data_IF_669471799788
#
_entry.id   IF_669471799788
#
_cell.length_a   1.000
_cell.length_b   1.000
_cell.length_c   1.000
_cell.angle_alpha   90.00
_cell.angle_beta   90.00
_cell.angle_gamma   90.00
#
_symmetry.space_group_name_H-M   'P 1'
#
loop_
_entity.id
_entity.type
_entity.pdbx_description
1 polymer ?
#
# COMPACT_ATOMS: atom_id res chain seq x y z
N UNK A 1 -73.39 -44.44 1.33
CA UNK A 1 -71.94 -44.29 2.07
C UNK A 1 -71.32 -43.23 1.53
N UNK A 2 -70.65 -42.47 2.20
CA UNK A 2 -70.32 -41.41 1.77
C UNK A 2 -68.30 -41.57 1.14
N UNK A 3 -67.66 -41.47 0.48
CA UNK A 3 -66.65 -41.47 -0.33
C UNK A 3 -66.25 -40.18 -0.12
N UNK A 4 -65.34 -39.33 1.00
CA UNK A 4 -64.50 -38.60 1.22
C UNK A 4 -63.09 -38.27 0.09
N UNK A 5 -63.42 -37.50 -0.71
CA UNK A 5 -62.39 -37.10 -1.46
C UNK A 5 -61.79 -36.20 -0.83
N UNK A 6 -60.34 -35.97 -0.39
CA UNK A 6 -59.40 -34.83 0.45
C UNK A 6 -58.66 -34.77 -1.29
N UNK A 7 -59.24 -33.28 -1.39
CA UNK A 7 -58.56 -32.44 -2.41
C UNK A 7 -57.52 -31.62 -1.76
N UNK A 8 -56.01 -31.94 -2.42
CA UNK A 8 -54.90 -31.26 -1.77
C UNK A 8 -54.45 -30.47 -2.14
N UNK A 9 -54.89 -29.31 -1.39
CA UNK A 9 -54.35 -27.98 -1.96
C UNK A 9 -52.50 -27.88 -1.97
N UNK A 10 -52.58 -27.83 -3.04
CA UNK A 10 -50.82 -27.22 -3.00
C UNK A 10 -50.53 -25.97 -3.18
N UNK A 11 -50.36 -25.29 -2.31
CA UNK A 11 -50.01 -23.49 -2.27
C UNK A 11 -48.20 -23.42 -2.70
N UNK A 12 -48.20 -23.32 -3.79
CA UNK A 12 -47.21 -22.74 -4.55
C UNK A 12 -46.68 -21.18 -3.74
N UNK A 13 -45.30 -21.62 -2.76
CA UNK A 13 -45.23 -20.11 -2.24
C UNK A 13 -43.83 -20.02 -3.40
N UNK A 14 -43.95 -18.97 -4.24
CA UNK A 14 -43.08 -18.01 -4.58
C UNK A 14 -42.42 -17.60 -3.67
N UNK A 15 -41.40 -18.07 -3.46
CA UNK A 15 -40.24 -17.70 -2.85
C UNK A 15 -39.26 -16.32 -3.81
N UNK A 16 -39.54 -14.91 -3.40
CA UNK A 16 -38.99 -14.25 -3.57
C UNK A 16 -37.58 -13.90 -2.64
N UNK A 17 -36.79 -14.27 -3.74
CA UNK A 17 -35.32 -14.07 -3.45
C UNK A 17 -35.10 -12.91 -3.54
N UNK A 18 -35.03 -12.01 -2.87
CA UNK A 18 -34.13 -10.94 -2.58
C UNK A 18 -32.45 -10.77 -2.76
N UNK A 19 -32.43 -10.74 -3.77
CA UNK A 19 -31.08 -10.63 -4.61
C UNK A 19 -30.63 -9.17 -3.45
N UNK A 20 -29.69 -9.72 -2.41
CA UNK A 20 -28.85 -8.97 -1.49
C UNK A 20 -27.88 -7.86 -2.83
N UNK A 21 -28.18 -6.96 -2.47
CA UNK A 21 -27.67 -5.54 -3.55
C UNK A 21 -26.34 -5.77 -2.87
N UNK A 22 -25.34 -6.19 -3.21
CA UNK A 22 -24.31 -6.28 -2.88
C UNK A 22 -23.43 -4.51 -2.59
N UNK A 23 -22.81 -4.51 -1.37
CA UNK A 23 -22.63 -3.20 -0.86
C UNK A 23 -21.84 -2.94 -2.36
N UNK A 24 -22.11 -1.37 -2.87
CA UNK A 24 -21.52 -0.77 -3.66
C UNK A 24 -20.33 -0.45 -3.38
N UNK A 25 -18.91 -1.00 -3.81
CA UNK A 25 -17.98 -0.25 -3.62
C UNK A 25 -17.68 1.05 -3.38
N UNK A 26 -17.30 1.84 -2.76
CA UNK A 26 -17.44 3.64 -2.53
C UNK A 26 -16.80 4.22 -3.57
N UNK A 27 -15.20 3.22 -4.40
CA UNK A 27 -14.51 3.85 -5.08
C UNK A 27 -14.57 2.40 -6.19
N UNK A 28 -15.09 2.30 -7.37
CA UNK A 28 -14.56 0.78 -8.13
C UNK A 28 -13.08 1.44 -9.05
N UNK A 29 -12.03 0.91 -9.15
CA UNK A 29 -10.90 1.23 -10.43
C UNK A 29 -10.55 -0.15 -10.82
N UNK A 30 -10.72 0.34 -12.60
CA UNK A 30 -10.14 -0.93 -13.34
C UNK A 30 -9.76 -0.55 -14.23
N UNK A 31 -8.29 -1.25 -14.65
CA UNK A 31 -7.41 -1.15 -16.11
C UNK A 31 -8.38 -1.47 -17.06
N UNK A 32 -8.63 -0.26 -18.17
CA UNK A 32 -9.19 -1.01 -19.76
C UNK A 32 -8.17 -1.34 -20.20
N UNK A 33 -6.72 -0.43 -20.35
CA UNK A 33 -6.19 -1.03 -21.03
C UNK A 33 -4.47 -0.84 -20.39
N UNK A 34 -3.56 -2.13 -20.98
CA UNK A 34 -2.09 -1.75 -20.20
C UNK A 34 -1.24 -2.26 -21.24
N UNK A 35 -0.44 -1.09 -22.11
CA UNK A 35 0.20 -1.90 -22.91
C UNK A 35 1.81 -1.51 -22.57
N UNK A 36 3.20 -1.12 -23.62
CA UNK A 36 4.24 -1.25 -23.08
C UNK A 36 4.46 0.63 -22.70
N UNK A 37 3.52 1.49 -23.42
CA UNK A 37 3.91 2.82 -23.79
C UNK A 37 2.78 3.50 -22.76
N UNK A 38 1.76 3.05 -22.54
CA UNK A 38 0.76 3.82 -22.17
C UNK A 38 -0.45 2.29 -20.49
N UNK A 39 -0.66 3.58 -19.69
CA UNK A 39 -2.07 2.42 -19.03
C UNK A 39 -3.62 3.11 -18.97
N UNK A 40 -4.62 2.60 -18.91
CA UNK A 40 -5.74 3.49 -18.75
C UNK A 40 -6.08 3.12 -17.78
N UNK A 41 -7.02 3.82 -17.26
CA UNK A 41 -7.20 3.22 -15.71
C UNK A 41 -8.88 3.93 -15.69
N UNK A 42 -9.89 3.44 -15.59
CA UNK A 42 -11.13 4.02 -15.13
C UNK A 42 -11.48 3.88 -13.77
N UNK A 43 -11.59 5.24 -13.17
CA UNK A 43 -12.49 5.34 -11.38
C UNK A 43 -13.46 5.70 -11.91
N UNK A 44 -14.61 4.85 -11.04
CA UNK A 44 -16.44 5.28 -11.10
C UNK A 44 -15.94 5.16 -9.39
N UNK A 45 -16.84 6.56 -8.96
CA UNK A 45 -17.12 6.90 -7.68
C UNK A 45 -18.47 6.01 -7.59
N UNK A 46 -18.67 5.46 -6.25
CA UNK A 46 -19.82 4.56 -5.49
C UNK A 46 -20.71 6.01 -4.79
N UNK A 47 -20.31 5.18 -3.27
CA UNK A 47 -20.89 5.47 -2.35
C UNK A 47 -20.01 6.49 -1.57
N UNK A 48 -20.59 7.78 -1.06
CA UNK A 48 -19.35 8.54 -0.35
C UNK A 48 -20.77 8.97 1.12
N UNK A 49 -19.98 9.80 2.16
CA UNK A 49 -21.12 10.26 3.34
C UNK A 49 -20.16 11.51 3.13
N UNK A 50 -21.31 12.36 3.62
CA UNK A 50 -20.91 13.76 4.20
C UNK A 50 -21.73 13.55 6.23
N UNK A 51 -20.41 13.67 6.68
CA UNK A 51 -20.75 13.27 7.93
C UNK A 51 -20.96 15.26 8.56
N UNK A 52 -22.23 15.21 9.35
CA UNK A 52 -21.85 16.62 10.15
C UNK A 52 -21.02 16.46 11.60
N UNK A 53 -20.08 17.85 11.21
CA UNK A 53 -18.94 18.12 12.08
C UNK A 53 -19.13 19.49 12.90
N UNK A 54 -18.79 19.62 14.01
CA UNK A 54 -18.87 20.91 14.86
C UNK A 54 -17.39 21.53 14.68
N UNK A 55 -17.65 22.66 14.26
CA UNK A 55 -16.24 23.66 14.21
C UNK A 55 -16.48 24.84 14.83
N UNK A 56 -15.84 25.09 15.68
CA UNK A 56 -16.37 26.61 16.97
C UNK A 56 -17.89 26.49 16.83
N UNK A 57 -18.26 25.44 16.98
CA UNK A 57 -20.10 25.20 17.29
C UNK A 57 -20.63 25.56 15.93
N UNK A 58 -20.16 25.55 15.27
CA UNK A 58 -21.28 25.62 13.31
C UNK A 58 -21.00 24.43 12.87
N UNK A 59 -22.24 24.20 12.04
CA UNK A 59 -22.16 22.56 11.54
C UNK A 59 -21.08 22.99 10.51
N UNK A 60 -20.34 22.16 10.21
CA UNK A 60 -19.93 21.71 8.59
C UNK A 60 -20.00 20.50 8.73
N UNK A 61 -19.16 20.01 7.60
CA UNK A 61 -19.36 18.51 6.82
C UNK A 61 -18.19 18.49 6.68
N UNK A 62 -17.71 17.12 6.81
CA UNK A 62 -16.61 15.93 6.60
C UNK A 62 -16.99 15.35 5.50
N UNK A 63 -16.27 15.03 4.19
CA UNK A 63 -16.45 14.11 2.94
C UNK A 63 -15.55 13.16 3.42
N UNK A 64 -16.69 11.87 3.55
CA UNK A 64 -15.91 10.31 3.39
C UNK A 64 -16.30 9.65 2.55
N UNK A 65 -14.66 8.80 2.07
CA UNK A 65 -14.89 8.08 1.18
C UNK A 65 -14.22 6.70 1.33
N UNK A 66 -15.44 5.78 2.14
CA UNK A 66 -14.87 4.43 2.49
C UNK A 66 -13.66 4.13 3.04
N UNK A 67 -12.66 3.72 3.03
CA UNK A 67 -11.35 3.41 3.44
C UNK A 67 -10.29 4.53 2.63
N UNK A 68 -10.39 5.21 2.07
CA UNK A 68 -9.61 6.57 1.15
C UNK A 68 -9.19 7.09 2.33
N UNK A 69 -8.29 7.44 1.39
CA UNK A 69 -7.02 8.65 2.49
C UNK A 69 -7.87 10.16 1.89
N UNK A 70 -7.89 11.24 3.13
CA UNK A 70 -7.77 12.54 2.74
C UNK A 70 -6.78 12.90 2.90
N UNK A 71 -6.85 14.15 2.32
CA UNK A 71 -5.72 15.12 2.05
C UNK A 71 -4.90 15.79 3.14
N UNK A 72 -4.25 15.65 3.49
CA UNK A 72 -3.48 15.61 4.70
C UNK A 72 -3.00 16.50 4.90
N UNK A 73 -3.43 17.83 4.24
CA UNK A 73 -3.01 19.41 4.11
C UNK A 73 -3.56 19.74 5.26
N UNK A 74 -3.13 20.53 6.34
CA UNK A 74 -3.06 21.28 7.28
C UNK A 74 -4.20 22.50 7.08
N UNK A 75 -5.60 22.72 7.67
CA UNK A 75 -5.71 24.18 7.39
C UNK A 75 -6.70 23.88 5.61
N UNK A 76 -6.31 22.97 4.45
CA UNK A 76 -7.30 22.66 3.57
C UNK A 76 -8.56 22.48 3.54
N UNK A 77 -9.55 22.25 3.03
CA UNK A 77 -10.36 21.55 3.03
C UNK A 77 -10.19 19.91 2.84
N UNK A 78 -11.02 19.20 3.97
CA UNK A 78 -10.33 17.77 3.85
C UNK A 78 -11.51 16.83 3.01
N UNK A 79 -10.60 16.78 1.94
CA UNK A 79 -11.66 15.87 1.35
C UNK A 79 -10.15 14.23 0.88
N UNK A 80 -11.38 13.70 0.52
CA UNK A 80 -10.67 11.63 0.45
C UNK A 80 -10.05 12.21 -1.17
N UNK A 81 -8.68 10.93 -1.39
CA UNK A 81 -7.97 11.04 -2.34
C UNK A 81 -7.93 9.18 -2.62
N UNK A 82 -8.27 9.01 -3.90
CA UNK A 82 -8.14 7.75 -4.22
C UNK A 82 -7.19 7.22 -5.13
N UNK A 83 -6.04 6.62 -4.00
CA UNK A 83 -4.31 6.30 -4.66
C UNK A 83 -4.42 4.97 -5.25
N UNK A 84 -3.80 4.42 -6.27
CA UNK A 84 -3.59 2.98 -6.36
C UNK A 84 -2.58 3.26 -7.45
N UNK A 85 -1.51 2.05 -7.05
CA UNK A 85 -0.02 2.34 -7.65
C UNK A 85 -0.22 1.21 -9.17
N UNK A 86 0.37 1.34 -10.39
CA UNK A 86 0.27 0.83 -11.84
C UNK A 86 2.08 0.82 -11.78
N UNK A 87 2.71 -0.26 -12.29
CA UNK A 87 3.59 -0.56 -13.03
C UNK A 87 3.99 0.10 -14.67
N UNK A 88 5.21 0.60 -14.58
CA UNK A 88 5.10 1.49 -15.93
C UNK A 88 6.76 1.02 -16.10
N UNK A 89 7.33 1.65 -16.95
CA UNK A 89 8.05 0.69 -17.50
C UNK A 89 9.84 0.72 -16.78
N UNK A 90 10.25 0.52 -17.13
CA UNK A 90 11.60 0.15 -16.10
C UNK A 90 12.46 1.41 -16.14
N UNK A 91 12.53 2.41 -17.28
CA UNK A 91 13.07 3.50 -17.31
C UNK A 91 11.93 4.60 -18.23
N UNK A 92 10.36 4.32 -17.94
CA UNK A 92 9.28 5.79 -18.71
C UNK A 92 9.91 6.56 -17.50
N UNK A 93 9.64 7.71 -18.52
CA UNK A 93 9.44 9.01 -17.50
C UNK A 93 7.09 9.08 -17.94
N UNK A 94 7.07 9.29 -17.43
CA UNK A 94 5.63 9.34 -17.53
C UNK A 94 4.24 10.37 -17.31
N UNK A 95 3.54 10.66 -17.70
CA UNK A 95 2.62 11.59 -17.37
C UNK A 95 1.02 11.32 -17.94
N UNK A 96 0.24 11.99 -16.62
CA UNK A 96 -0.85 11.60 -16.77
C UNK A 96 -2.06 12.69 -17.43
N UNK A 97 -2.97 11.98 -18.50
CA UNK A 97 -4.00 12.84 -19.39
C UNK A 97 -5.49 11.99 -18.81
N UNK A 98 -6.28 13.36 -18.71
CA UNK A 98 -7.92 13.06 -18.49
C UNK A 98 -7.96 13.06 -19.96
N UNK A 99 -8.76 11.57 -20.07
CA UNK A 99 -9.55 11.04 -21.35
C UNK A 99 -11.01 11.51 -21.45
N UNK A 100 -11.63 11.37 -20.41
CA UNK A 100 -12.94 11.56 -19.65
C UNK A 100 -13.62 11.61 -18.64
N UNK A 101 -14.22 12.71 -18.35
CA UNK A 101 -14.89 12.71 -17.04
C UNK A 101 -16.26 13.18 -16.90
N UNK A 102 -16.79 12.86 -15.86
CA UNK A 102 -18.31 13.54 -15.52
C UNK A 102 -18.14 13.66 -14.05
N UNK A 103 -18.59 14.89 -14.16
CA UNK A 103 -19.06 15.42 -12.22
C UNK A 103 -20.77 16.06 -12.50
N UNK A 104 -20.89 16.30 -11.18
CA UNK A 104 -21.70 17.37 -10.27
C UNK A 104 -21.47 18.40 -9.16
N UNK A 105 -22.20 19.45 -9.55
CA UNK A 105 -21.75 20.37 -8.39
C UNK A 105 -22.86 20.19 -7.20
N UNK A 106 -22.66 20.33 -5.50
CA UNK A 106 -23.36 20.21 -4.84
C UNK A 106 -23.15 21.61 -4.20
N UNK A 107 -24.44 22.51 -4.45
CA UNK A 107 -24.24 23.58 -3.91
C UNK A 107 -24.29 24.00 -2.10
N UNK A 108 -24.46 24.57 -1.56
CA UNK A 108 -23.95 25.02 0.13
C UNK A 108 -23.72 24.42 0.82
N UNK A 109 -22.91 24.23 0.76
CA UNK A 109 -21.97 22.80 1.09
C UNK A 109 -20.43 23.56 1.85
N UNK A 110 -20.66 23.37 3.56
CA UNK A 110 -19.61 24.14 4.10
C UNK A 110 -18.53 22.63 4.65
N UNK A 111 -17.32 22.69 3.70
CA UNK A 111 -16.56 21.37 4.19
C UNK A 111 -15.73 21.71 5.26
N UNK A 112 -15.26 21.51 6.27
CA UNK A 112 -14.30 21.24 7.43
C UNK A 112 -12.94 21.38 7.09
N UNK A 113 -11.89 22.34 7.47
CA UNK A 113 -10.70 21.91 7.36
C UNK A 113 -10.30 20.51 7.79
N UNK A 114 -9.56 20.06 7.25
CA UNK A 114 -8.02 18.85 7.20
C UNK A 114 -7.31 19.52 8.63
N UNK A 115 -7.21 18.51 9.47
CA UNK A 115 -5.97 18.94 10.63
C UNK A 115 -5.05 18.95 10.57
N UNK A 116 -4.44 18.08 9.26
CA UNK A 116 -3.33 17.24 8.72
C UNK A 116 -2.81 16.17 9.29
N UNK A 117 -1.42 15.69 9.60
CA UNK A 117 -0.96 14.67 9.93
C UNK A 117 -1.00 14.82 11.39
N UNK A 118 -1.52 14.04 12.44
CA UNK A 118 -1.77 13.79 13.56
C UNK A 118 -0.74 12.90 14.01
N UNK A 119 0.12 13.19 15.26
CA UNK A 119 0.82 11.73 15.81
C UNK A 119 -0.23 10.88 16.03
N UNK A 120 0.26 9.56 16.44
CA UNK A 120 -0.64 8.88 17.38
C UNK A 120 -0.01 8.75 18.82
N UNK A 121 0.72 10.24 19.77
CA UNK A 121 0.50 10.66 20.93
C UNK A 121 -0.05 12.14 21.57
N UNK A 122 -1.04 11.84 20.09
CA UNK A 122 -1.80 13.43 19.82
C UNK A 122 -3.04 12.91 20.36
N UNK A 123 -4.28 13.30 21.09
CA UNK A 123 -5.39 12.78 21.04
C UNK A 123 -6.09 13.51 19.95
N UNK A 124 -7.02 13.36 18.64
CA UNK A 124 -7.74 13.79 17.62
C UNK A 124 -8.83 15.21 17.89
N UNK A 125 -9.14 14.34 19.11
CA UNK A 125 -10.59 15.19 20.28
C UNK A 125 -9.59 16.70 20.02
N UNK A 126 -8.72 16.46 20.79
CA UNK A 126 -7.90 17.91 21.29
C UNK A 126 -7.51 18.86 20.85
N UNK A 127 -7.50 18.22 19.59
CA UNK A 127 -7.01 19.29 18.35
C UNK A 127 -7.79 20.21 17.53
N UNK A 128 -7.91 21.72 17.87
CA UNK A 128 -9.11 22.34 16.85
C UNK A 128 -8.92 22.73 15.15
N UNK A 129 -9.80 22.83 14.89
CA UNK A 129 -9.95 23.26 13.14
C UNK A 129 -8.84 24.28 13.13
N UNK A 130 -8.45 24.61 12.09
CA UNK A 130 -7.91 25.83 11.80
C UNK A 130 -7.88 25.96 10.20
N UNK A 131 -8.61 27.38 10.29
CA UNK A 131 -8.64 27.72 8.31
C UNK A 131 -7.69 27.95 7.89
N UNK A 132 -6.91 27.36 6.77
CA UNK A 132 -5.75 27.97 5.61
C UNK A 132 -6.51 28.97 4.78
N UNK A 133 -5.30 29.56 3.75
CA UNK A 133 -5.45 30.53 2.84
C UNK A 133 -6.42 29.74 2.10
N UNK A 134 -7.01 28.64 1.20
CA UNK A 134 -7.44 28.24 0.39
C UNK A 134 -8.92 28.25 0.98
N UNK A 135 -9.52 28.68 2.11
CA UNK A 135 -10.70 29.49 2.35
C UNK A 135 -11.16 30.33 1.76
N UNK A 136 -10.30 31.44 1.13
CA UNK A 136 -10.30 32.81 1.06
C UNK A 136 -10.46 33.32 -0.63
N UNK A 137 -10.02 31.78 -1.04
CA UNK A 137 -10.10 31.57 -2.95
C UNK A 137 -11.26 31.95 -3.46
N UNK A 138 -11.73 32.01 -4.24
CA UNK A 138 -12.89 31.66 -5.22
C UNK A 138 -12.24 30.61 -6.16
N UNK A 139 -12.02 29.41 -6.00
CA UNK A 139 -11.39 28.72 -6.92
C UNK A 139 -11.03 26.92 -6.18
N UNK A 140 -11.89 26.29 -7.18
CA UNK A 140 -11.77 24.51 -7.30
C UNK A 140 -10.57 24.45 -5.86
N UNK A 141 -10.49 23.63 -4.97
CA UNK A 141 -9.55 22.99 -4.38
C UNK A 141 -9.48 21.09 -4.38
N UNK A 142 -8.53 20.44 -4.16
CA UNK A 142 -7.33 20.78 -5.04
C UNK A 142 -7.80 21.21 -6.45
N UNK A 143 -7.16 22.39 -7.53
CA UNK A 143 -7.55 22.42 -8.59
C UNK A 143 -7.25 21.37 -9.79
N UNK A 144 -6.32 20.31 -9.65
CA UNK A 144 -5.82 19.41 -10.33
C UNK A 144 -6.99 17.74 -9.34
N UNK A 145 -7.26 17.38 -10.84
CA UNK A 145 -7.96 16.05 -10.41
C UNK A 145 -7.36 15.14 -10.05
N UNK A 146 -5.88 15.01 -11.33
CA UNK A 146 -5.15 14.01 -10.71
C UNK A 146 -3.61 14.24 -11.19
N UNK A 147 -2.95 13.62 -10.26
CA UNK A 147 -1.13 13.65 -9.41
C UNK A 147 -1.04 12.19 -10.01
N UNK A 148 0.55 12.59 -9.83
CA UNK A 148 1.01 11.34 -10.11
C UNK A 148 2.41 11.46 -9.03
N UNK A 149 2.38 10.77 -8.29
CA UNK A 149 3.54 10.27 -7.13
C UNK A 149 5.12 10.29 -7.82
N UNK A 150 6.02 9.94 -7.13
CA UNK A 150 7.50 9.94 -7.66
C UNK A 150 7.52 8.62 -8.20
N UNK A 151 7.99 7.64 -8.94
CA UNK A 151 8.42 6.69 -9.45
C UNK A 151 9.17 5.60 -8.25
N UNK A 152 8.82 4.28 -7.98
CA UNK A 152 9.27 3.96 -6.71
C UNK A 152 9.69 2.26 -7.96
N UNK A 153 10.52 1.77 -7.22
CA UNK A 153 11.10 0.58 -6.95
C UNK A 153 10.33 -0.65 -5.71
N UNK A 154 9.56 -1.62 -6.23
CA UNK A 154 9.12 -2.90 -5.36
C UNK A 154 9.80 -3.88 -5.75
N UNK A 155 11.73 -4.10 -5.51
CA UNK A 155 12.07 -5.27 -5.92
C UNK A 155 12.27 -5.14 -7.16
N UNK A 156 11.48 -5.80 -8.09
CA UNK A 156 11.24 -6.56 -9.72
C UNK A 156 10.76 -5.75 -10.55
N UNK A 157 9.61 -4.68 -10.01
CA UNK A 157 8.92 -3.53 -10.49
C UNK A 157 9.20 -2.74 -10.11
N UNK A 158 8.99 -1.56 -11.35
CA UNK A 158 9.13 0.07 -11.39
C UNK A 158 7.30 0.23 -11.57
N UNK A 159 6.90 0.93 -10.41
CA UNK A 159 5.48 1.92 -10.64
C UNK A 159 5.50 3.22 -10.60
N UNK A 160 4.44 3.98 -10.17
CA UNK A 160 3.95 5.38 -9.68
C UNK A 160 2.88 5.04 -9.16
N UNK A 161 2.71 6.16 -8.43
CA UNK A 161 0.92 6.20 -7.54
C UNK A 161 0.48 7.37 -8.60
N UNK A 162 -0.52 6.74 -8.62
CA UNK A 162 -1.77 7.68 -8.98
C UNK A 162 -2.69 8.07 -8.21
N UNK A 163 -2.91 9.45 -8.10
CA UNK A 163 -3.40 9.77 -7.04
C UNK A 163 -5.05 10.51 -7.98
N UNK A 164 -6.25 9.73 -7.55
CA UNK A 164 -7.02 10.82 -8.35
C UNK A 164 -7.62 12.05 -7.15
N UNK A 165 -8.46 13.14 -7.57
CA UNK A 165 -8.82 13.97 -6.46
C UNK A 165 -10.19 13.95 -6.89
N UNK A 166 -11.63 12.68 -6.27
CA UNK A 166 -12.99 12.44 -6.60
C UNK A 166 -13.72 14.06 -6.44
N UNK A 167 -12.97 14.68 -5.66
CA UNK A 167 -13.93 16.06 -4.51
C UNK A 167 -12.79 16.76 -4.96
N UNK A 168 -13.82 18.06 -5.07
CA UNK A 168 -12.98 19.40 -5.12
C UNK A 168 -14.21 20.42 -4.53
N UNK A 169 -13.77 21.54 -3.81
CA UNK A 169 -14.51 22.41 -3.55
C UNK A 169 -13.85 23.82 -3.16
N UNK A 170 -14.83 24.58 -3.97
CA UNK A 170 -14.95 25.87 -3.33
C UNK A 170 -15.69 26.72 -2.60
N UNK A 171 -14.57 27.21 -1.77
CA UNK A 171 -15.20 27.77 -0.08
C UNK A 171 -15.85 28.93 -0.29
N UNK A 172 -15.87 30.23 -1.29
CA UNK A 172 -16.28 31.36 -1.23
C UNK A 172 -17.85 30.97 -2.15
N UNK A 173 -18.00 30.21 -3.20
CA UNK A 173 -19.20 29.85 -4.06
C UNK A 173 -19.56 28.46 -2.83
N UNK A 174 -18.98 28.22 -1.60
CA UNK A 174 -19.72 26.60 -1.11
C UNK A 174 -20.17 25.72 -1.55
N UNK A 175 -19.39 25.20 -2.67
CA UNK A 175 -19.62 24.56 -3.73
C UNK A 175 -18.94 23.30 -3.69
N UNK A 176 -19.28 22.05 -3.23
CA UNK A 176 -18.27 20.75 -3.41
C UNK A 176 -18.78 20.17 -4.83
N UNK A 177 -17.63 19.86 -5.75
CA UNK A 177 -17.76 19.10 -7.20
C UNK A 177 -17.45 18.25 -6.26
N UNK A 178 -18.24 17.10 -7.31
CA UNK A 178 -17.81 15.35 -7.10
C UNK A 178 -17.87 14.94 -8.43
N UNK A 179 -16.58 14.17 -8.53
CA UNK A 179 -16.55 13.31 -9.99
C UNK A 179 -17.21 11.89 -9.88
N UNK A 180 -17.97 12.23 -11.02
CA UNK A 180 -19.08 10.69 -10.71
C UNK A 180 -17.97 9.33 -11.59
N UNK A 181 -17.49 9.69 -12.31
CA UNK A 181 -16.48 9.14 -13.05
C UNK A 181 -15.26 9.90 -13.47
N UNK A 182 -13.98 9.32 -13.90
CA UNK A 182 -12.80 9.58 -14.70
C UNK A 182 -12.23 8.76 -15.17
N UNK A 183 -12.09 8.71 -16.84
CA UNK A 183 -10.95 8.06 -17.05
C UNK A 183 -9.45 9.03 -17.67
N UNK A 184 -8.51 8.04 -17.16
CA UNK A 184 -7.12 8.30 -17.16
C UNK A 184 -6.20 7.19 -18.20
N UNK A 185 -5.43 8.07 -18.67
CA UNK A 185 -4.17 7.74 -19.17
C UNK A 185 -3.05 7.90 -18.69
N UNK A 186 -2.11 7.17 -18.26
CA UNK A 186 -1.01 7.35 -17.92
C UNK A 186 0.13 6.97 -19.15
N UNK A 187 0.45 7.73 -19.46
CA UNK A 187 1.90 7.65 -20.79
C UNK A 187 3.53 7.78 -20.72
N UNK A 188 4.05 6.63 -21.35
CA UNK A 188 5.12 7.14 -21.63
C UNK A 188 5.43 8.46 -22.41
N UNK A 189 6.23 9.44 -22.11
CA UNK A 189 6.63 10.67 -22.30
C UNK A 189 8.23 11.12 -22.98
N UNK A 190 8.91 9.84 -22.25
CA UNK A 190 10.25 9.94 -22.37
C UNK A 190 11.02 8.61 -21.84
N UNK A 191 12.34 9.00 -21.46
CA UNK A 191 13.46 8.32 -20.16
C UNK A 191 13.39 8.92 -19.03
N UNK A 192 13.01 8.50 -17.84
CA UNK A 192 12.57 8.95 -16.56
C UNK A 192 14.38 8.97 -15.69
N UNK A 193 14.73 9.79 -15.07
CA UNK A 193 15.99 9.32 -14.25
C UNK A 193 15.73 9.31 -12.62
N UNK A 194 14.39 9.15 -12.31
CA UNK A 194 13.71 8.48 -10.75
C UNK A 194 13.83 7.77 -10.90
N UNK A 195 14.28 6.67 -9.85
CA UNK A 195 14.04 5.18 -9.45
C UNK A 195 14.12 4.27 -10.89
N UNK A 196 15.23 4.52 -11.99
CA UNK A 196 15.04 3.69 -12.71
C UNK A 196 15.96 2.17 -12.66
N UNK A 197 14.96 1.55 -13.38
CA UNK A 197 15.82 0.13 -12.82
C UNK A 197 16.32 -0.59 -13.73
N UNK A 198 17.25 -0.44 -13.62
CA UNK A 198 18.65 -0.90 -14.59
C UNK A 198 19.52 -2.04 -14.12
N UNK A 199 18.88 -2.93 -12.92
CA UNK A 199 19.18 -4.33 -12.85
C UNK A 199 17.83 -4.68 -12.63
N UNK A 200 17.08 -5.86 -13.31
CA UNK A 200 16.31 -6.81 -12.33
C UNK A 200 16.62 -8.03 -11.69
N UNK A 201 16.83 -8.21 -10.37
CA UNK A 201 17.23 -9.34 -9.80
C UNK A 201 16.89 -11.05 -10.36
N UNK A 202 18.17 -11.42 -10.56
CA UNK A 202 17.77 -12.82 -11.21
C UNK A 202 16.67 -13.90 -10.63
N UNK A 203 15.26 -14.17 -11.19
CA UNK A 203 14.07 -14.90 -10.93
C UNK A 203 13.42 -13.92 -9.97
N UNK A 204 11.81 -14.12 -10.16
CA UNK A 204 10.93 -13.55 -9.31
C UNK A 204 10.53 -14.07 -8.35
N UNK A 205 10.82 -13.67 -6.91
CA UNK A 205 10.15 -14.03 -6.15
C UNK A 205 8.88 -14.50 -5.81
N UNK A 206 8.82 -15.74 -5.21
CA UNK A 206 7.06 -16.04 -5.29
C UNK A 206 6.32 -15.12 -3.98
N UNK A 207 6.92 -14.75 -3.52
CA UNK A 207 6.63 -13.34 -2.13
C UNK A 207 5.77 -12.23 -2.64
N UNK A 208 7.31 -11.61 -3.05
CA UNK A 208 7.09 -10.43 -3.80
C UNK A 208 6.26 -10.55 -5.14
N UNK A 209 5.77 -11.76 -5.75
CA UNK A 209 4.87 -11.42 -6.86
C UNK A 209 3.12 -11.70 -6.47
N UNK A 210 3.31 -11.97 -5.17
CA UNK A 210 1.86 -12.44 -4.25
C UNK A 210 1.82 -10.71 -3.98
N UNK A 211 3.18 -9.75 -3.61
CA UNK A 211 2.80 -8.48 -2.83
C UNK A 211 2.35 -8.24 -4.43
N UNK A 212 2.94 -7.79 -5.30
CA UNK A 212 2.87 -7.17 -6.43
C UNK A 212 1.41 -7.23 -7.14
N UNK A 213 1.09 -8.19 -6.77
CA UNK A 213 0.04 -8.64 -7.23
C UNK A 213 -1.60 -7.92 -6.65
N UNK A 214 -0.94 -7.58 -5.12
CA UNK A 214 -2.28 -6.47 -4.51
C UNK A 214 -1.53 -5.22 -4.42
N UNK A 215 -0.64 -5.03 -4.49
CA UNK A 215 0.06 -3.73 -4.76
C UNK A 215 -0.25 -2.45 -5.79
N UNK A 216 -0.22 -3.16 -7.05
CA UNK A 216 -0.03 -3.00 -8.67
C UNK A 216 -1.22 -3.51 -9.55
N UNK A 217 -2.19 -2.42 -9.62
CA UNK A 217 -3.82 -2.67 -10.08
C UNK A 217 -3.52 -3.06 -11.29
N UNK A 218 -2.33 -3.07 -12.49
CA UNK A 218 -2.18 -3.58 -13.33
C UNK A 218 -1.31 -4.74 -13.54
N UNK A 219 -1.05 -4.99 -12.43
CA UNK A 219 -0.29 -6.52 -12.31
C UNK A 219 -1.34 -8.01 -13.11
N UNK A 220 -0.67 -8.23 -13.98
CA UNK A 220 -1.24 -10.02 -14.90
C UNK A 220 -1.92 -9.02 -15.79
N UNK A 221 -2.18 -8.45 -16.19
CA UNK A 221 -3.10 -7.40 -17.43
C UNK A 221 -2.50 -7.94 -18.35
N UNK A 222 -1.10 -7.97 -18.67
CA UNK A 222 -0.04 -8.37 -19.15
C UNK A 222 -0.30 -9.89 -19.01
N UNK A 223 -0.44 -10.93 -20.17
CA UNK A 223 -0.21 -12.40 -20.62
C UNK A 223 1.25 -12.33 -20.51
N UNK A 224 2.06 -12.07 -19.59
CA UNK A 224 3.52 -12.46 -19.48
C UNK A 224 3.83 -13.28 -18.59
N UNK A 225 4.08 -14.33 -19.06
CA UNK A 225 4.49 -15.68 -19.47
C UNK A 225 4.89 -15.63 -17.63
N UNK A 226 3.88 -16.98 -16.88
CA UNK A 226 4.27 -17.41 -15.12
C UNK A 226 5.48 -17.14 -15.22
N UNK A 227 6.38 -16.76 -14.41
CA UNK A 227 7.93 -17.19 -14.34
C UNK A 227 7.94 -18.59 -13.34
N UNK A 228 9.08 -19.03 -14.17
CA UNK A 228 9.42 -19.71 -12.86
C UNK A 228 10.21 -19.12 -11.46
N UNK A 229 9.09 -19.74 -10.43
CA UNK A 229 9.14 -19.16 -9.06
C UNK A 229 10.24 -18.99 -8.89
N UNK A 230 11.41 -18.90 -7.88
CA UNK A 230 12.34 -18.87 -6.97
C UNK A 230 11.18 -18.82 -5.79
N UNK A 231 11.76 -19.07 -4.23
CA UNK A 231 11.46 -18.47 -3.42
C UNK A 231 12.11 -17.16 -2.92
N UNK A 232 13.38 -17.12 -3.45
CA UNK A 232 14.52 -16.00 -2.93
C UNK A 232 15.38 -16.41 -1.80
N UNK A 233 16.53 -16.00 -1.02
CA UNK A 233 17.12 -16.77 -0.55
C UNK A 233 17.06 -15.78 0.82
N UNK A 234 17.18 -16.20 2.03
CA UNK A 234 17.13 -16.06 3.06
C UNK A 234 18.55 -15.62 4.07
N UNK A 235 18.76 -15.36 4.29
CA UNK A 235 19.92 -14.35 5.40
C UNK A 235 19.64 -13.76 6.56
N UNK A 236 20.10 -14.92 7.56
CA UNK A 236 19.56 -14.78 8.80
C UNK A 236 20.99 -14.00 9.47
N UNK A 237 20.70 -12.74 10.61
CA UNK A 237 21.94 -11.91 10.76
C UNK A 237 21.83 -12.13 12.59
N UNK A 238 22.60 -12.81 13.16
CA UNK A 238 22.49 -13.37 14.51
C UNK A 238 23.68 -13.24 15.39
N UNK A 239 23.40 -12.35 17.02
CA UNK A 239 24.05 -12.53 17.96
C UNK A 239 24.58 -13.53 17.61
N UNK A 240 26.43 -13.51 17.59
CA UNK A 240 27.26 -14.83 17.45
C UNK A 240 27.29 -15.63 18.34
N UNK A 241 26.88 -15.78 19.59
CA UNK A 241 26.33 -16.93 20.97
C UNK A 241 25.21 -17.61 20.77
N UNK A 242 24.43 -16.60 19.79
CA UNK A 242 23.19 -18.12 19.26
C UNK A 242 23.07 -18.32 17.85
N UNK A 243 24.10 -18.31 17.03
CA UNK A 243 24.40 -19.13 15.74
C UNK A 243 23.87 -20.68 15.96
N UNK A 244 24.29 -21.37 17.14
CA UNK A 244 23.85 -22.90 17.80
C UNK A 244 21.94 -22.99 18.22
N UNK A 245 21.58 -21.65 18.37
CA UNK A 245 20.31 -21.95 18.48
C UNK A 245 19.35 -21.47 16.87
N UNK A 246 19.99 -21.04 16.44
CA UNK A 246 19.15 -20.90 14.90
C UNK A 246 19.71 -21.98 13.97
N UNK A 247 20.79 -22.76 13.90
CA UNK A 247 21.17 -23.57 12.99
C UNK A 247 19.47 -24.45 12.46
N UNK A 248 18.85 -25.17 13.32
CA UNK A 248 17.66 -25.63 13.19
C UNK A 248 16.69 -25.18 12.39
N UNK A 249 16.78 -23.67 12.22
CA UNK A 249 16.23 -23.18 11.51
C UNK A 249 16.45 -23.24 10.06
N UNK A 250 17.64 -22.80 9.95
CA UNK A 250 18.35 -22.35 8.88
C UNK A 250 18.16 -24.08 8.06
N UNK A 251 18.60 -25.45 8.81
CA UNK A 251 18.64 -26.60 8.18
C UNK A 251 17.43 -26.50 7.83
N UNK A 252 15.90 -26.91 8.67
CA UNK A 252 14.66 -26.53 8.43
C UNK A 252 14.35 -26.13 6.82
N UNK A 253 14.94 -24.83 7.12
CA UNK A 253 14.15 -24.18 5.61
C UNK A 253 15.39 -24.38 4.18
N UNK A 254 15.89 -24.48 4.70
CA UNK A 254 16.70 -25.22 3.44
C UNK A 254 15.99 -26.72 2.71
N UNK A 255 15.57 -27.71 3.89
CA UNK A 255 14.89 -28.77 3.69
C UNK A 255 13.73 -28.57 3.16
N UNK A 256 13.21 -27.86 3.01
CA UNK A 256 11.89 -27.04 2.01
C UNK A 256 12.38 -26.35 0.96
N UNK A 257 13.32 -26.11 0.43
CA UNK A 257 13.58 -25.27 -0.82
C UNK A 257 14.58 -23.49 -0.79
N UNK A 258 14.04 -23.30 0.36
CA UNK A 258 14.20 -21.61 0.89
C UNK A 258 15.92 -21.45 0.87
N UNK A 259 16.72 -21.39 0.32
CA UNK A 259 18.44 -21.48 0.79
C UNK A 259 18.59 -20.35 1.64
N UNK A 260 18.97 -21.02 3.08
CA UNK A 260 19.12 -20.19 3.97
C UNK A 260 20.56 -20.27 4.36
N UNK A 261 21.37 -18.62 4.62
CA UNK A 261 22.19 -18.99 5.39
C UNK A 261 22.68 -18.34 6.60
N UNK A 262 23.47 -17.97 7.64
CA UNK A 262 23.59 -17.41 8.94
C UNK A 262 24.81 -16.93 8.93
N UNK A 263 24.84 -16.04 9.32
CA UNK A 263 26.08 -15.02 10.21
C UNK A 263 26.01 -14.31 11.20
N UNK A 264 26.82 -14.02 12.29
CA UNK A 264 27.35 -13.29 12.83
C UNK A 264 27.63 -11.89 13.18
N UNK A 265 26.78 -11.31 14.05
CA UNK A 265 26.99 -9.54 13.61
C UNK A 265 28.32 -9.26 13.47
N UNK A 266 29.33 -10.18 14.83
CA UNK A 266 30.75 -10.38 14.59
C UNK A 266 31.61 -10.15 13.46
N UNK A 267 31.16 -11.22 12.33
CA UNK A 267 31.92 -11.24 10.71
C UNK A 267 31.49 -9.79 9.69
N UNK A 268 30.46 -8.89 10.46
CA UNK A 268 29.76 -7.75 9.67
C UNK A 268 30.49 -6.95 10.31
N UNK A 269 30.04 -6.73 11.47
CA UNK A 269 29.88 -4.94 12.50
C UNK A 269 28.52 -4.91 13.13
N UNK A 270 28.07 -4.67 13.89
CA UNK A 270 27.14 -4.53 14.85
C UNK A 270 26.52 -3.32 14.96
N UNK A 271 26.72 -2.59 13.69
CA UNK A 271 26.16 -1.14 13.51
C UNK A 271 25.11 -1.54 12.81
N UNK A 272 24.18 -0.39 12.51
CA UNK A 272 23.04 -0.12 11.10
C UNK A 272 23.60 -0.26 9.64
N UNK A 273 24.43 0.82 10.16
CA UNK A 273 25.32 0.50 8.65
C UNK A 273 26.34 0.08 8.36
N UNK A 274 27.03 -1.01 9.03
CA UNK A 274 27.52 -1.48 8.24
C UNK A 274 26.69 -3.46 8.08
N UNK A 275 25.43 -3.36 9.44
CA UNK A 275 24.56 -4.35 8.85
C UNK A 275 24.22 -3.58 7.14
N UNK A 276 23.32 -3.07 7.26
CA UNK A 276 22.45 -2.43 5.48
C UNK A 276 23.79 -2.59 4.88
N UNK A 277 24.92 -2.03 4.48
CA UNK A 277 26.23 -2.55 3.44
C UNK A 277 26.40 -3.90 3.41
N UNK A 278 26.00 -5.07 4.51
CA UNK A 278 26.00 -6.51 4.05
C UNK A 278 24.94 -6.97 3.69
N UNK A 279 24.01 -6.35 3.52
CA UNK A 279 22.57 -6.85 3.21
C UNK A 279 22.39 -6.03 1.65
N UNK A 280 22.61 -4.91 1.47
CA UNK A 280 23.16 -4.39 -0.13
C UNK A 280 23.67 -5.20 -0.32
N UNK A 281 25.39 -5.62 -0.01
CA UNK A 281 25.85 -6.59 -0.63
C UNK A 281 25.08 -7.70 -1.93
N UNK A 282 24.59 -8.38 -0.66
CA UNK A 282 23.99 -9.58 -0.50
C UNK A 282 23.18 -9.86 -1.84
N UNK A 283 22.49 -8.60 -1.79
CA UNK A 283 21.45 -8.12 -2.67
C UNK A 283 21.55 -8.05 -3.93
N UNK A 284 22.42 -7.41 -4.29
CA UNK A 284 23.26 -6.62 -5.62
C UNK A 284 24.02 -7.64 -6.36
N UNK A 285 24.38 -9.22 -5.67
CA UNK A 285 25.29 -9.59 -5.62
C UNK A 285 24.02 -11.55 -5.66
N UNK A 286 23.45 -11.22 -5.44
CA UNK A 286 22.18 -12.47 -5.23
C UNK A 286 20.94 -12.52 -5.36
N UNK A 287 20.34 -13.71 -4.90
CA UNK A 287 18.59 -13.65 -4.78
C UNK A 287 18.02 -13.13 -3.17
N UNK A 288 18.46 -12.47 -2.61
CA UNK A 288 18.48 -12.19 -1.52
C UNK A 288 16.65 -11.61 -1.18
N UNK A 289 15.86 -12.17 -0.65
CA UNK A 289 14.51 -11.88 -0.78
C UNK A 289 14.10 -11.85 1.21
N UNK A 290 14.62 -12.45 2.03
CA UNK A 290 14.21 -12.36 3.44
C UNK A 290 15.26 -12.21 4.56
N UNK A 291 15.26 -11.38 4.88
CA UNK A 291 15.88 -11.20 6.27
C UNK A 291 15.61 -11.36 7.71
N UNK A 292 16.35 -12.14 8.46
CA UNK A 292 15.69 -12.36 9.68
C UNK A 292 16.99 -12.08 10.72
N UNK A 293 16.66 -10.87 11.89
CA UNK A 293 17.85 -10.29 12.60
C UNK A 293 17.62 -11.36 13.86
N UNK A 294 18.07 -11.84 14.58
CA UNK A 294 18.13 -12.80 15.62
C UNK A 294 18.69 -12.08 16.97
N UNK A 295 18.14 -11.43 17.93
CA UNK A 295 18.23 -10.49 19.42
C UNK A 295 17.81 -9.17 19.87
N UNK A 296 17.70 -8.95 20.61
CA UNK A 296 17.13 -7.70 20.83
C UNK A 296 18.11 -6.61 19.89
N UNK A 297 17.69 -5.03 20.22
CA UNK A 297 18.33 -4.08 19.49
C UNK A 297 19.66 -3.64 20.19
N UNK A 298 19.84 -4.36 21.49
CA UNK A 298 21.43 -4.55 22.58
C UNK A 298 22.34 -5.79 21.70
N UNK A 299 22.39 -6.80 20.90
CA UNK A 299 22.17 -7.54 20.30
C UNK A 299 22.95 -7.59 18.97
N UNK A 300 21.28 -7.46 17.99
CA UNK A 300 22.07 -6.69 16.78
C UNK A 300 21.15 -5.69 16.73
N UNK A 301 22.12 -4.66 16.43
CA UNK A 301 21.50 -3.30 15.76
C UNK A 301 20.69 -2.98 15.17
N UNK A 302 19.78 -1.94 15.13
CA UNK A 302 18.96 -1.68 14.38
C UNK A 302 18.72 -0.53 14.12
N UNK A 303 18.51 0.27 12.91
CA UNK A 303 18.50 1.54 12.37
C UNK A 303 17.74 2.85 12.80
N UNK A 304 17.27 3.73 12.91
CA UNK A 304 16.67 4.45 13.53
C UNK A 304 15.80 5.97 12.61
N UNK A 305 14.83 5.80 12.47
CA UNK A 305 13.97 6.64 11.50
C UNK A 305 12.92 7.45 12.14
N UNK A 306 12.53 8.36 12.54
CA UNK A 306 11.50 9.41 12.49
C UNK A 306 10.97 9.08 13.91
N UNK A 307 11.47 9.05 14.97
CA UNK A 307 12.01 8.70 16.40
C UNK A 307 12.00 7.27 16.87
N UNK A 308 11.92 6.59 16.05
CA UNK A 308 11.90 5.21 16.60
C UNK A 308 13.04 3.94 16.09
N UNK A 309 12.94 3.48 16.29
CA UNK A 309 14.18 2.11 16.06
C UNK A 309 12.96 1.58 14.85
N UNK A 310 13.69 1.26 13.76
CA UNK A 310 13.18 1.15 12.21
C UNK A 310 14.28 0.03 11.66
N UNK A 311 13.94 -1.71 11.98
CA UNK A 311 14.31 -2.77 11.09
C UNK A 311 13.97 -2.71 9.50
N UNK A 312 12.87 -2.30 9.62
CA UNK A 312 12.26 -2.10 7.78
C UNK A 312 12.87 -1.06 7.11
N UNK A 313 14.11 0.15 7.67
CA UNK A 313 14.72 0.82 6.81
C UNK A 313 15.87 -0.40 6.18
N UNK A 314 15.65 -1.60 6.78
CA UNK A 314 16.51 -2.45 6.20
C UNK A 314 16.39 -3.12 4.76
N UNK A 315 15.24 -2.78 4.42
CA UNK A 315 14.22 -3.55 3.43
C UNK A 315 15.13 -2.55 2.03
N UNK A 316 14.96 -1.55 2.52
CA UNK A 316 15.18 -0.38 1.22
C UNK A 316 16.58 -0.74 0.37
N UNK A 317 16.67 -1.29 -0.28
CA UNK A 317 17.93 -1.84 -1.07
C UNK A 317 18.20 -1.62 -2.57
N UNK A 318 16.91 -1.23 -3.21
CA UNK A 318 16.67 -0.24 -4.50
C UNK A 318 15.91 0.86 -4.67
N UNK A 319 17.08 2.05 -5.71
CA UNK A 319 15.90 2.85 -5.56
C UNK A 319 16.66 4.16 -4.11
N UNK A 320 15.81 5.14 -4.36
CA UNK A 320 15.92 6.34 -3.34
C UNK A 320 14.44 6.47 -2.48
N UNK A 321 13.59 5.47 -2.72
CA UNK A 321 12.39 5.23 -2.32
C UNK A 321 12.01 4.90 -0.77
N UNK A 322 10.82 4.24 0.02
CA UNK A 322 10.42 3.82 0.58
C UNK A 322 9.72 2.60 0.70
N UNK A 323 9.79 2.23 -0.03
CA UNK A 323 9.16 0.62 -0.37
C UNK A 323 9.90 -0.42 -0.54
N UNK A 324 9.93 -1.34 0.14
CA UNK A 324 10.90 -3.00 0.82
C UNK A 324 11.12 -3.39 -0.24
N UNK A 325 12.55 -3.81 -0.90
CA UNK A 325 12.71 -4.88 -1.77
C UNK A 325 13.23 -6.27 -1.22
N UNK A 326 13.74 -6.49 0.14
CA UNK A 326 13.68 -7.49 1.01
C UNK A 326 12.58 -7.54 2.05
N UNK A 327 12.42 -8.63 2.54
CA UNK A 327 11.36 -8.60 3.65
C UNK A 327 12.24 -9.23 4.74
N UNK A 328 11.61 -8.02 5.96
CA UNK A 328 12.37 -8.15 7.31
C UNK A 328 11.75 -8.18 8.14
N UNK A 329 12.53 -9.01 8.76
CA UNK A 329 11.90 -10.05 10.46
C UNK A 329 12.23 -9.91 11.53
N UNK A 330 12.12 -10.25 12.70
CA UNK A 330 13.20 -10.13 14.14
C UNK A 330 12.66 -10.77 14.98
N UNK A 331 13.39 -11.92 15.28
CA UNK A 331 13.41 -12.77 16.70
C UNK A 331 13.88 -11.95 17.81
N UNK A 332 13.16 -11.01 18.38
CA UNK A 332 13.51 -10.15 19.62
C UNK A 332 14.04 -11.79 20.73
N UNK A 333 15.53 -11.01 20.99
CA UNK A 333 15.60 -12.47 21.69
C UNK A 333 16.60 -11.65 23.25
N UNK A 334 16.95 -11.39 24.57
CA UNK A 334 17.81 -11.00 25.66
C UNK A 334 18.44 -12.58 26.05
N UNK A 335 17.77 -13.93 25.77
CA UNK A 335 18.27 -15.03 26.25
C UNK A 335 18.42 -16.28 25.06
N UNK A 336 19.23 -17.09 25.01
CA UNK A 336 19.35 -18.10 23.93
C UNK A 336 17.70 -19.07 24.05
N UNK A 337 17.38 -19.04 25.34
CA UNK A 337 15.81 -20.02 25.22
C UNK A 337 14.98 -19.19 24.50
N UNK A 338 14.76 -17.89 24.49
CA UNK A 338 13.76 -16.78 23.85
C UNK A 338 14.27 -17.21 22.25
N UNK A 339 15.98 -17.42 21.79
CA UNK A 339 15.60 -17.96 20.20
C UNK A 339 15.33 -19.39 19.97
N UNK A 340 15.56 -20.33 21.07
CA UNK A 340 15.12 -21.81 21.20
C UNK A 340 13.46 -21.61 20.84
N UNK A 341 12.91 -21.13 21.68
CA UNK A 341 11.51 -21.29 21.21
C UNK A 341 11.08 -20.48 20.45
N UNK A 342 11.36 -19.53 19.47
CA UNK A 342 11.00 -18.64 18.37
C UNK A 342 11.40 -19.14 17.17
N UNK A 343 12.31 -20.49 17.03
CA UNK A 343 12.72 -21.39 16.39
C UNK A 343 11.76 -22.53 16.40
N UNK A 344 12.12 -23.23 17.42
CA UNK A 344 10.87 -24.09 17.12
C UNK A 344 9.38 -24.19 16.93
N UNK A 345 8.95 -23.14 17.44
CA UNK A 345 7.31 -22.40 17.01
C UNK A 345 7.46 -22.08 15.66
N UNK A 346 8.25 -21.87 15.21
CA UNK A 346 8.37 -21.42 13.31
C UNK A 346 8.76 -23.48 12.48
N UNK A 347 9.22 -24.17 13.30
CA UNK A 347 9.43 -25.21 12.80
C UNK A 347 8.29 -26.18 12.64
N UNK A 348 7.57 -25.93 13.53
CA UNK A 348 6.27 -26.88 14.03
C UNK A 348 4.95 -26.71 13.46
N UNK A 349 4.96 -25.01 12.75
CA UNK A 349 3.78 -24.31 12.65
C UNK A 349 3.67 -24.98 11.04
#
# INVERSE_FOLDING_TARGET
MAGWLVTLALTVAWLLTATVAGAVAPVTVTVIEDTADHTVIHYQLGHYDLVPVSVGGQPYTQVELGQESPLMTAGAPALPTVSRSIIIGDDAAVAPHVLAESFYDIPNVDVAPSKGILYRSVDPASVPYSFGPSYQTDELFPSTIIELGEPHILRDLRGVVVTVHPFQYNPVQRKLRVVDSVTIEVAKVGIGTVNVLSQVPTGTSLAFHQLNQHHFINHGVQGRYAPLFEDGDMLIIAHDAWLPNVQPLVDHKNSIGIHTTAVGVSSIGNNAGAIKSHLQSAYDNGNLAFVLLVGDAAQVATPYASGGASDPSYAKLAGGDSYPDVLVGRFSAETAAHVDTQVQRTIDY
#
